data_IF_032902730386
#
_entry.id   IF_032902730386
#
_cell.length_a   1.000
_cell.length_b   1.000
_cell.length_c   1.000
_cell.angle_alpha   90.00
_cell.angle_beta   90.00
_cell.angle_gamma   90.00
#
_symmetry.space_group_name_H-M   'P 1'
#
loop_
_entity.id
_entity.type
_entity.pdbx_description
1 polymer ?
#
# COMPACT_ATOMS: atom_id res chain seq x y z
N UNK A 1 52.37 18.09 9.48
CA UNK A 1 51.70 16.83 10.07
C UNK A 1 50.63 17.55 10.84
N UNK A 2 50.42 18.64 10.97
CA UNK A 2 49.29 18.76 11.76
C UNK A 2 48.09 19.22 11.93
N UNK A 3 47.29 19.27 10.68
CA UNK A 3 45.98 20.20 10.17
C UNK A 3 45.04 19.17 9.74
N UNK A 4 44.73 17.70 9.42
CA UNK A 4 44.36 16.44 9.28
C UNK A 4 43.23 15.91 10.73
N UNK A 5 43.77 16.37 11.76
CA UNK A 5 42.98 15.57 13.21
C UNK A 5 42.18 16.19 13.78
N UNK A 6 42.23 17.88 13.36
CA UNK A 6 41.22 19.14 13.72
C UNK A 6 39.66 18.98 12.94
N UNK A 7 39.61 18.60 11.96
CA UNK A 7 38.38 18.29 10.86
C UNK A 7 37.89 17.23 10.94
N UNK A 8 38.18 16.09 11.61
CA UNK A 8 37.30 14.71 11.69
C UNK A 8 36.25 15.06 12.77
N UNK A 9 36.68 15.94 14.27
CA UNK A 9 36.01 15.72 15.03
C UNK A 9 35.23 17.05 14.99
N UNK A 10 34.91 18.23 14.02
CA UNK A 10 34.16 18.95 13.65
C UNK A 10 33.08 18.45 12.78
N UNK A 11 33.35 17.43 12.31
CA UNK A 11 32.46 16.69 11.01
C UNK A 11 31.88 16.04 12.07
N UNK A 12 31.80 14.80 12.94
CA UNK A 12 30.90 14.03 13.77
C UNK A 12 30.21 15.38 14.53
N UNK A 13 30.57 16.37 15.41
CA UNK A 13 30.08 17.21 16.18
C UNK A 13 29.08 17.67 15.40
N UNK A 14 28.90 18.26 14.31
CA UNK A 14 28.13 18.93 13.00
C UNK A 14 26.87 18.02 13.06
N UNK A 15 27.45 16.62 12.56
CA UNK A 15 26.60 15.55 11.93
C UNK A 15 25.70 15.29 13.02
N UNK A 16 26.02 15.22 14.34
CA UNK A 16 25.35 14.84 15.56
C UNK A 16 24.05 16.22 15.80
N UNK A 17 24.43 17.44 15.72
CA UNK A 17 23.69 18.57 15.89
C UNK A 17 22.49 18.34 15.10
N UNK A 18 23.06 17.91 13.41
CA UNK A 18 21.65 17.77 12.47
C UNK A 18 21.12 16.58 13.30
N UNK A 19 21.16 15.52 13.52
CA UNK A 19 20.82 14.38 13.87
C UNK A 19 19.63 15.02 14.82
N UNK A 20 20.58 15.63 15.66
CA UNK A 20 19.27 16.02 16.77
C UNK A 20 18.16 16.94 16.31
N UNK A 21 18.22 17.89 15.88
CA UNK A 21 17.68 18.54 14.55
C UNK A 21 16.10 17.99 13.94
N UNK A 22 16.89 16.88 13.22
CA UNK A 22 16.00 16.01 12.54
C UNK A 22 14.99 15.31 13.12
N UNK A 23 15.49 14.81 14.57
CA UNK A 23 14.95 13.94 15.71
C UNK A 23 13.87 15.15 16.67
N UNK A 24 14.48 16.32 16.87
CA UNK A 24 13.07 17.33 17.72
C UNK A 24 12.15 17.52 16.33
N UNK A 25 12.42 17.51 15.43
CA UNK A 25 11.29 17.90 14.26
C UNK A 25 10.50 16.78 13.79
N UNK A 26 10.90 15.61 13.88
CA UNK A 26 10.14 14.54 14.21
C UNK A 26 9.04 14.43 15.01
N UNK A 27 9.62 14.54 16.20
CA UNK A 27 8.80 14.45 17.28
C UNK A 27 8.10 15.59 17.84
N UNK A 28 8.51 16.85 17.05
CA UNK A 28 7.29 18.05 17.31
C UNK A 28 6.69 17.77 16.55
N UNK A 29 6.92 17.32 14.99
CA UNK A 29 5.39 16.77 14.43
C UNK A 29 4.97 16.14 14.54
N UNK A 30 4.98 14.86 15.27
CA UNK A 30 3.97 13.95 15.98
C UNK A 30 3.39 13.96 16.32
N UNK A 31 3.75 15.09 17.90
CA UNK A 31 3.24 15.69 19.16
C UNK A 31 2.17 16.87 18.38
N UNK A 32 2.61 17.79 17.25
CA UNK A 32 1.63 18.14 16.79
C UNK A 32 0.18 17.40 15.94
N UNK A 33 0.46 16.63 15.64
CA UNK A 33 -0.51 15.97 14.84
C UNK A 33 -1.57 15.11 15.84
N UNK A 34 -0.73 14.45 17.07
CA UNK A 34 -1.72 13.85 17.87
C UNK A 34 -2.64 14.87 18.61
N UNK A 35 -1.94 16.22 19.23
CA UNK A 35 -2.74 17.35 19.27
C UNK A 35 -3.75 17.71 19.12
N UNK A 36 -3.58 17.88 17.72
CA UNK A 36 -4.34 18.39 16.52
C UNK A 36 -5.92 17.43 16.35
N UNK A 37 -5.37 15.65 16.19
CA UNK A 37 -6.49 14.75 15.96
C UNK A 37 -7.41 14.50 17.45
N UNK A 38 -6.45 14.49 18.65
CA UNK A 38 -7.38 14.86 19.70
C UNK A 38 -8.20 16.00 19.80
N UNK A 39 -7.94 17.11 19.60
CA UNK A 39 -8.80 18.37 19.70
C UNK A 39 -9.86 17.94 18.66
N UNK A 40 -9.40 17.69 17.45
CA UNK A 40 -10.37 17.80 16.46
C UNK A 40 -12.02 16.93 16.62
N UNK A 41 -11.18 15.70 17.27
CA UNK A 41 -12.01 14.50 17.66
C UNK A 41 -13.22 15.12 18.87
N UNK A 42 -12.89 16.09 19.97
CA UNK A 42 -13.49 16.52 20.77
C UNK A 42 -14.08 17.60 20.69
N UNK A 43 -13.76 18.14 19.28
CA UNK A 43 -14.81 19.50 18.43
C UNK A 43 -15.61 18.61 17.97
N UNK A 44 -15.38 17.57 17.51
CA UNK A 44 -16.56 17.10 16.81
C UNK A 44 -17.84 16.08 17.47
N UNK A 45 -17.12 15.92 18.58
CA UNK A 45 -18.24 15.20 20.15
C UNK A 45 -19.20 15.85 20.31
N UNK A 46 -18.31 17.75 20.58
CA UNK A 46 -19.03 18.77 20.81
C UNK A 46 -19.70 18.98 19.78
N UNK A 47 -19.80 18.77 18.70
CA UNK A 47 -20.24 19.37 17.87
C UNK A 47 -21.49 18.36 17.74
N UNK A 48 -21.79 16.86 17.70
CA UNK A 48 -22.40 15.98 17.86
C UNK A 48 -23.59 16.54 19.27
N UNK A 49 -22.98 16.43 19.92
CA UNK A 49 -23.76 16.88 21.26
C UNK A 49 -24.81 18.05 21.62
N UNK A 50 -24.31 18.74 20.78
CA UNK A 50 -25.25 19.99 20.65
C UNK A 50 -25.79 20.19 19.65
N UNK A 51 -26.00 18.91 18.53
CA UNK A 51 -26.96 18.91 17.66
C UNK A 51 -27.84 18.05 18.22
N UNK A 52 -28.14 17.34 19.42
CA UNK A 52 -28.80 16.75 20.08
C UNK A 52 -28.74 15.54 19.52
N UNK A 53 -27.03 14.27 19.54
CA UNK A 53 -26.48 12.89 19.48
C UNK A 53 -26.82 12.83 17.90
N UNK A 54 -26.22 12.00 17.73
CA UNK A 54 -26.27 11.45 16.15
C UNK A 54 -27.44 11.49 15.24
N UNK A 55 -28.59 10.67 15.90
CA UNK A 55 -29.76 11.07 15.09
C UNK A 55 -30.70 12.18 15.03
N UNK A 56 -30.13 13.24 15.38
CA UNK A 56 -30.91 14.67 15.17
C UNK A 56 -29.41 15.43 14.46
N UNK A 57 -28.61 15.05 14.66
CA UNK A 57 -27.00 15.41 13.70
C UNK A 57 -27.52 15.62 12.30
N UNK A 58 -28.51 14.84 11.58
CA UNK A 58 -28.71 14.99 10.19
C UNK A 58 -29.71 16.26 10.43
N UNK A 59 -30.35 16.67 10.63
CA UNK A 59 -31.28 18.17 10.97
C UNK A 59 -30.43 19.57 11.52
N UNK A 60 -29.41 19.54 11.94
CA UNK A 60 -28.29 20.26 12.06
C UNK A 60 -27.93 21.28 11.80
N UNK A 61 -27.82 21.26 10.68
CA UNK A 61 -26.92 21.82 9.86
C UNK A 61 -26.86 23.57 9.95
N UNK A 62 -28.55 23.96 10.54
CA UNK A 62 -28.23 25.36 11.15
C UNK A 62 -27.00 25.98 12.11
N UNK A 63 -27.28 25.04 12.94
CA UNK A 63 -26.13 25.30 14.48
C UNK A 63 -24.52 24.80 14.09
N UNK A 64 -24.16 24.02 13.23
CA UNK A 64 -22.83 24.05 12.34
C UNK A 64 -22.56 25.66 11.64
N UNK A 65 -23.33 26.40 11.18
CA UNK A 65 -23.47 27.76 9.53
C UNK A 65 -22.81 28.63 11.02
N UNK A 66 -24.72 28.55 11.88
CA UNK A 66 -24.05 28.99 13.03
C UNK A 66 -22.30 29.78 13.70
N UNK A 67 -22.19 28.00 14.44
CA UNK A 67 -20.83 28.24 14.68
C UNK A 67 -19.75 28.67 14.16
N UNK A 68 -19.80 28.45 12.62
CA UNK A 68 -18.93 28.74 11.69
C UNK A 68 -18.57 29.93 11.70
N UNK A 69 -19.85 30.63 11.17
CA UNK A 69 -19.79 31.96 11.56
C UNK A 69 -18.76 33.22 12.70
N UNK A 70 -19.00 32.45 13.77
CA UNK A 70 -19.03 32.90 15.53
C UNK A 70 -17.05 32.31 15.14
N UNK A 71 -17.12 31.37 14.81
CA UNK A 71 -15.32 30.71 14.96
C UNK A 71 -14.66 31.51 14.10
N UNK A 72 -14.75 31.24 12.64
CA UNK A 72 -14.38 32.24 11.66
C UNK A 72 -14.01 33.75 11.89
N UNK A 73 -14.51 34.57 13.17
CA UNK A 73 -14.46 35.72 13.00
C UNK A 73 -14.07 35.99 14.46
N UNK A 74 -13.98 35.04 15.21
CA UNK A 74 -13.49 35.31 16.60
C UNK A 74 -12.12 34.31 16.79
N UNK A 75 -11.58 33.17 15.75
CA UNK A 75 -10.88 32.13 16.06
C UNK A 75 -9.36 32.18 14.87
N UNK A 76 -10.31 31.95 13.87
CA UNK A 76 -9.90 31.36 12.31
C UNK A 76 -10.70 31.49 11.52
N UNK A 77 -10.35 32.05 10.40
CA UNK A 77 -11.32 32.06 9.21
C UNK A 77 -11.20 30.24 8.22
N UNK A 78 -9.91 29.62 8.74
CA UNK A 78 -10.01 27.97 8.45
C UNK A 78 -11.21 27.22 9.26
N UNK A 79 -11.78 27.59 10.01
CA UNK A 79 -12.93 26.93 10.49
C UNK A 79 -14.44 27.15 10.13
N UNK A 80 -14.47 27.24 8.53
CA UNK A 80 -15.34 27.52 8.19
C UNK A 80 -16.48 26.43 8.13
N UNK A 81 -17.96 26.38 7.91
CA UNK A 81 -18.83 25.10 7.94
C UNK A 81 -18.55 24.09 6.83
N UNK A 82 -17.25 23.95 6.05
CA UNK A 82 -16.87 23.04 5.59
C UNK A 82 -15.94 22.35 6.28
N UNK A 83 -14.92 22.65 6.99
CA UNK A 83 -14.28 22.20 8.12
C UNK A 83 -14.96 21.59 9.34
N UNK A 84 -15.78 22.69 10.15
CA UNK A 84 -16.51 21.91 11.06
C UNK A 84 -17.51 20.50 10.63
N UNK A 85 -17.80 20.69 9.53
CA UNK A 85 -18.66 19.68 8.66
C UNK A 85 -17.44 17.92 8.74
N UNK A 86 -16.30 18.78 8.24
CA UNK A 86 -15.46 17.43 8.28
C UNK A 86 -14.97 16.79 9.64
N UNK A 87 -14.56 17.85 10.44
CA UNK A 87 -14.04 17.43 12.13
C UNK A 87 -15.44 17.01 12.27
N UNK A 88 -17.19 17.41 12.64
CA UNK A 88 -17.81 16.31 12.95
C UNK A 88 -17.97 14.52 11.89
N UNK A 89 -17.53 14.68 11.03
CA UNK A 89 -17.30 13.61 9.92
C UNK A 89 -16.37 12.72 10.68
N UNK A 90 -15.25 13.19 10.97
CA UNK A 90 -14.35 12.71 11.46
C UNK A 90 -14.50 12.00 12.96
N UNK A 91 -15.06 12.45 13.94
CA UNK A 91 -15.82 12.25 15.14
C UNK A 91 -16.30 10.54 14.82
N UNK A 92 -17.58 11.29 14.25
CA UNK A 92 -18.10 9.65 13.61
C UNK A 92 -17.41 8.51 13.06
N UNK A 93 -16.62 8.89 12.25
CA UNK A 93 -15.68 7.50 11.77
C UNK A 93 -14.77 6.81 12.44
N UNK A 94 -14.61 7.68 13.41
CA UNK A 94 -13.76 7.35 14.36
C UNK A 94 -15.19 6.62 15.57
N UNK A 95 -15.56 6.98 16.06
CA UNK A 95 -16.97 6.03 16.66
C UNK A 95 -17.56 4.49 15.88
N UNK A 96 -17.24 4.75 14.28
CA UNK A 96 -17.27 3.24 13.39
C UNK A 96 -16.54 2.65 14.03
N UNK A 97 -15.20 2.81 14.53
CA UNK A 97 -14.24 1.61 14.54
C UNK A 97 -13.00 1.94 13.76
N UNK A 98 -12.91 3.36 12.80
CA UNK A 98 -11.85 3.64 12.12
C UNK A 98 -10.35 4.18 13.62
N UNK A 99 -9.88 3.49 13.36
CA UNK A 99 -8.14 3.51 14.21
C UNK A 99 -8.04 5.27 14.18
N UNK A 100 -7.48 5.95 15.57
CA UNK A 100 -6.85 7.15 15.18
C UNK A 100 -5.66 6.96 15.48
N UNK A 101 -4.89 7.08 14.42
CA UNK A 101 -3.05 7.62 14.88
C UNK A 101 -2.42 8.46 14.79
N UNK A 102 -1.64 8.63 15.58
CA UNK A 102 -1.27 10.19 16.13
C UNK A 102 -0.13 10.64 15.03
N UNK A 103 0.22 9.25 14.33
CA UNK A 103 1.51 9.35 13.16
C UNK A 103 0.76 10.20 11.96
N UNK A 104 -0.50 9.82 11.44
CA UNK A 104 -1.31 10.70 10.88
C UNK A 104 -1.42 11.86 10.63
N UNK A 105 -1.43 13.22 9.78
CA UNK A 105 -1.73 14.12 9.34
C UNK A 105 -3.42 14.51 9.37
N UNK A 106 -3.82 15.97 9.72
CA UNK A 106 -5.43 16.36 9.35
C UNK A 106 -5.24 16.15 8.12
N UNK A 107 -4.24 16.29 7.18
CA UNK A 107 -4.65 16.06 6.19
C UNK A 107 -5.01 14.70 5.62
N UNK A 108 -3.79 13.67 5.88
CA UNK A 108 -4.47 12.04 5.54
C UNK A 108 -5.73 12.11 5.91
N UNK A 109 -6.21 12.35 7.42
CA UNK A 109 -7.84 11.95 7.97
C UNK A 109 -8.69 12.64 6.46
N UNK A 110 -8.88 13.85 5.96
CA UNK A 110 -9.08 14.69 5.04
C UNK A 110 -9.79 13.81 3.93
N UNK A 111 -8.57 12.97 3.70
CA UNK A 111 -8.92 12.19 2.28
C UNK A 111 -9.31 10.76 2.35
N UNK A 112 -9.58 10.64 3.56
CA UNK A 112 -10.70 9.24 4.36
C UNK A 112 -11.67 9.62 4.61
N UNK A 113 -12.26 11.03 4.57
CA UNK A 113 -13.20 11.30 5.47
C UNK A 113 -14.65 10.71 4.41
N UNK A 114 -14.34 10.72 2.81
CA UNK A 114 -15.28 10.34 1.93
C UNK A 114 -15.84 9.27 1.93
N UNK A 115 -14.96 7.73 2.21
CA UNK A 115 -14.85 6.26 2.08
C UNK A 115 -15.71 5.74 3.46
N UNK A 116 -16.98 5.39 2.93
CA UNK A 116 -17.59 4.94 4.10
C UNK A 116 -17.58 3.55 4.23
N UNK A 117 -16.83 2.74 3.56
CA UNK A 117 -16.05 1.20 4.55
C UNK A 117 -14.90 1.21 5.01
N UNK A 118 -15.42 1.41 6.70
CA UNK A 118 -14.66 1.20 7.49
C UNK A 118 -13.19 0.28 7.36
N UNK A 119 -13.77 -0.95 6.68
CA UNK A 119 -12.25 -1.65 6.72
C UNK A 119 -11.57 -1.40 5.72
N UNK A 120 -11.94 -0.77 4.69
CA UNK A 120 -11.20 0.13 3.66
C UNK A 120 -10.39 1.61 4.34
N UNK A 121 -11.03 1.87 5.46
CA UNK A 121 -10.38 2.74 6.11
C UNK A 121 -9.59 2.99 7.07
N UNK A 122 -9.52 1.65 7.78
CA UNK A 122 -8.24 0.88 8.29
C UNK A 122 -7.21 0.28 7.60
N UNK A 123 -7.70 -0.05 6.55
CA UNK A 123 -6.77 -1.12 5.40
C UNK A 123 -5.78 0.54 4.94
N UNK A 124 -6.44 1.76 4.31
CA UNK A 124 -5.42 3.07 4.15
C UNK A 124 -4.67 3.60 5.31
N UNK A 125 -5.09 3.95 6.76
CA UNK A 125 -4.64 4.05 7.86
C UNK A 125 -3.67 3.28 7.83
N UNK A 126 -3.49 1.56 7.97
CA UNK A 126 -2.59 0.76 8.30
C UNK A 126 -1.07 0.51 7.17
N UNK A 127 -1.23 1.01 5.83
CA UNK A 127 -0.18 1.37 4.86
C UNK A 127 0.20 2.52 5.05
N UNK A 128 -0.62 3.77 4.92
CA UNK A 128 -0.12 4.83 5.44
C UNK A 128 0.81 4.99 6.60
N UNK A 129 0.72 4.54 7.57
CA UNK A 129 1.84 4.00 8.46
C UNK A 129 3.31 3.07 8.43
N UNK A 130 2.95 1.73 7.60
CA UNK A 130 3.19 1.01 7.42
C UNK A 130 4.66 1.16 6.29
N UNK A 131 4.18 2.64 5.37
CA UNK A 131 5.17 2.66 4.26
C UNK A 131 5.24 4.29 4.11
N UNK A 132 4.96 4.62 5.24
CA UNK A 132 5.43 6.20 5.67
C UNK A 132 4.65 7.42 4.69
N UNK A 133 3.89 6.68 3.79
CA UNK A 133 2.65 7.55 2.68
C UNK A 133 2.75 9.05 3.08
N UNK A 134 3.15 9.93 1.73
CA UNK A 134 1.98 11.00 2.19
C UNK A 134 1.15 11.25 1.67
N UNK A 135 0.44 12.60 1.91
CA UNK A 135 -0.85 12.75 1.47
C UNK A 135 -1.09 12.78 0.10
N UNK A 136 -0.28 12.96 -0.93
CA UNK A 136 -0.23 12.72 -2.22
C UNK A 136 -0.76 11.32 -2.93
N UNK A 137 0.88 10.46 -2.29
CA UNK A 137 0.41 9.20 -2.34
C UNK A 137 -0.50 8.12 -2.02
N UNK A 138 -0.98 8.28 -0.78
CA UNK A 138 -2.56 7.94 -0.23
C UNK A 138 -3.42 8.16 -1.05
N UNK A 139 -3.81 9.16 -1.62
CA UNK A 139 -4.39 9.71 -2.89
C UNK A 139 -4.33 9.28 -4.17
N UNK A 140 -3.51 9.01 -4.53
CA UNK A 140 -3.01 8.11 -5.83
C UNK A 140 -3.50 6.53 -5.31
N UNK A 141 -2.97 5.84 -4.05
CA UNK A 141 -3.58 4.41 -3.91
C UNK A 141 -5.28 4.75 -3.83
N UNK A 142 -6.01 5.63 -3.33
CA UNK A 142 -7.36 5.52 -3.11
C UNK A 142 -8.11 5.62 -4.70
N UNK A 143 -7.27 6.23 -5.62
CA UNK A 143 -8.06 6.62 -6.74
C UNK A 143 -7.82 5.63 -8.02
N UNK A 144 -6.51 4.85 -7.06
CA UNK A 144 -6.34 3.51 -7.87
C UNK A 144 -6.75 2.29 -7.66
N UNK A 145 -8.08 2.68 -6.57
CA UNK A 145 -9.06 1.73 -5.48
C UNK A 145 -8.41 0.36 -5.05
N UNK A 146 -7.29 0.72 -4.61
CA UNK A 146 -5.92 -0.29 -4.41
C UNK A 146 -6.72 -1.49 -3.33
N UNK A 147 -7.52 -1.35 -2.32
CA UNK A 147 -8.67 -2.10 -1.54
C UNK A 147 -9.56 -2.88 -2.24
N UNK A 148 -10.17 -2.22 -3.48
CA UNK A 148 -11.02 -2.87 -4.40
C UNK A 148 -10.51 -4.01 -5.03
N UNK A 149 -9.68 -4.13 -5.39
CA UNK A 149 -8.55 -5.10 -5.66
C UNK A 149 -7.95 -6.09 -4.71
N UNK A 150 -7.83 -5.86 -3.51
CA UNK A 150 -7.79 -6.98 -2.84
C UNK A 150 -8.65 -8.25 -3.70
N UNK A 151 -8.30 -9.64 -2.78
CA UNK A 151 -9.30 -10.60 -2.88
C UNK A 151 -10.31 -10.09 -1.33
N UNK A 152 -10.95 -10.96 -1.75
CA UNK A 152 -12.73 -11.17 -0.53
C UNK A 152 -12.10 -11.77 0.65
N UNK A 153 -10.86 -13.01 0.12
CA UNK A 153 -10.46 -13.33 1.06
C UNK A 153 -9.32 -12.65 1.86
N UNK A 154 -8.66 -11.64 1.54
CA UNK A 154 -7.71 -10.68 2.46
C UNK A 154 -8.58 -9.95 2.77
N UNK A 155 -9.67 -9.52 2.21
CA UNK A 155 -10.87 -8.52 2.76
C UNK A 155 -11.35 -8.73 3.82
N UNK A 156 -11.56 -10.06 4.35
CA UNK A 156 -12.20 -10.67 5.24
C UNK A 156 -11.01 -11.22 6.45
N UNK A 157 -9.85 -11.29 6.16
CA UNK A 157 -8.82 -11.30 7.33
C UNK A 157 -8.06 -10.12 7.43
N UNK A 158 -8.47 -9.24 7.04
CA UNK A 158 -8.13 -8.00 7.62
C UNK A 158 -9.19 -7.25 8.16
N UNK A 159 -10.45 -7.59 7.77
CA UNK A 159 -11.91 -7.39 8.89
C UNK A 159 -11.35 -7.89 10.46
N UNK A 160 -11.07 -9.02 10.01
CA UNK A 160 -10.97 -10.30 11.36
C UNK A 160 -9.48 -10.10 11.80
N UNK A 161 -8.63 -9.07 11.71
CA UNK A 161 -7.31 -9.23 12.30
C UNK A 161 -6.62 -10.18 12.13
N UNK A 162 -6.53 -11.25 10.94
CA UNK A 162 -5.92 -13.13 11.08
C UNK A 162 -4.46 -11.82 10.60
N UNK A 163 -3.87 -13.19 10.35
CA UNK A 163 -2.53 -12.90 9.80
C UNK A 163 -2.11 -12.99 8.38
N UNK A 164 -1.83 -11.60 7.39
CA UNK A 164 -1.51 -12.04 5.99
C UNK A 164 -0.64 -12.62 5.51
N UNK A 165 -0.88 -13.22 4.77
CA UNK A 165 0.59 -13.80 3.70
C UNK A 165 1.20 -12.93 2.52
N UNK A 166 2.31 -13.03 2.17
CA UNK A 166 2.52 -12.31 0.99
C UNK A 166 1.59 -12.73 -0.34
N UNK A 167 0.47 -14.17 -0.73
CA UNK A 167 0.17 -13.66 -1.90
C UNK A 167 -1.43 -13.30 -1.29
N UNK A 168 -1.55 -12.70 -0.31
CA UNK A 168 -2.75 -11.88 0.16
C UNK A 168 -2.81 -10.15 0.06
N UNK A 169 -1.39 -9.81 -0.60
CA UNK A 169 -0.93 -8.80 -0.84
C UNK A 169 -1.12 -8.65 -2.25
N UNK A 170 -1.10 -9.42 -2.85
CA UNK A 170 -1.08 -8.95 -4.50
C UNK A 170 -2.06 -8.72 -4.67
N UNK A 171 -2.67 -7.65 -6.12
CA UNK A 171 -4.11 -7.50 -6.21
C UNK A 171 -3.99 -7.97 -7.33
N UNK A 172 -5.70 -7.79 -7.84
CA UNK A 172 -6.15 -8.44 -8.90
C UNK A 172 -7.17 -7.39 -9.31
N UNK A 173 -7.04 -6.68 -10.48
CA UNK A 173 -5.67 -6.89 -11.49
C UNK A 173 -4.68 -6.25 -10.93
N UNK A 174 -3.11 -6.57 -11.06
CA UNK A 174 -2.17 -5.76 -11.34
C UNK A 174 -2.29 -4.46 -12.13
N UNK A 175 -2.32 -3.20 -12.02
CA UNK A 175 -2.40 -1.99 -12.88
C UNK A 175 -0.85 -1.57 -13.56
N UNK A 176 -0.36 -1.71 -14.75
CA UNK A 176 0.47 -1.38 -15.84
C UNK A 176 0.24 -0.06 -16.61
N UNK A 177 1.57 0.81 -16.94
CA UNK A 177 1.35 1.70 -17.30
C UNK A 177 1.73 1.76 -18.48
N UNK A 178 0.58 1.99 -19.35
CA UNK A 178 0.85 1.54 -20.61
C UNK A 178 1.13 3.15 -21.85
N UNK A 179 2.67 2.57 -22.16
CA UNK A 179 3.32 3.26 -23.38
C UNK A 179 3.17 3.67 -24.82
N UNK A 180 2.07 2.23 -25.21
CA UNK A 180 1.88 2.32 -26.49
C UNK A 180 0.59 2.84 -26.70
N UNK A 181 0.42 3.25 -27.70
CA UNK A 181 -1.07 3.77 -27.86
C UNK A 181 -2.18 2.60 -28.61
N UNK A 182 -1.85 1.17 -27.95
CA UNK A 182 -2.65 -0.14 -28.41
C UNK A 182 -2.50 -1.14 -27.06
N UNK A 183 -3.81 -1.69 -26.99
CA UNK A 183 -3.79 -2.71 -25.65
C UNK A 183 -3.74 -4.01 -26.06
N UNK A 184 -2.90 -4.29 -27.59
CA UNK A 184 -2.72 -4.78 -27.97
C UNK A 184 -1.21 -5.80 -28.23
N UNK A 185 -0.86 -6.17 -27.23
CA UNK A 185 0.50 -6.30 -26.65
C UNK A 185 1.55 -7.80 -26.46
N UNK A 186 2.76 -7.93 -26.77
CA UNK A 186 3.10 -9.05 -27.16
C UNK A 186 3.60 -8.99 -25.31
N UNK A 187 4.11 -10.52 -25.16
CA UNK A 187 5.01 -10.42 -23.63
C UNK A 187 6.25 -9.91 -23.59
N UNK A 188 6.98 -9.68 -24.43
CA UNK A 188 8.31 -9.11 -24.40
C UNK A 188 7.74 -7.57 -24.54
N UNK A 189 6.51 -7.03 -24.97
CA UNK A 189 6.36 -5.50 -24.51
C UNK A 189 5.46 -5.46 -23.45
N UNK A 190 5.15 -6.47 -23.01
CA UNK A 190 4.63 -6.33 -21.60
C UNK A 190 5.86 -6.55 -20.26
N UNK A 191 6.65 -7.15 -20.38
CA UNK A 191 7.98 -7.47 -19.93
C UNK A 191 8.75 -5.76 -19.57
N UNK A 192 8.56 -5.16 -21.03
CA UNK A 192 9.20 -4.23 -21.18
C UNK A 192 8.58 -2.52 -20.36
N UNK A 193 7.42 -2.97 -20.51
CA UNK A 193 6.55 -1.66 -19.14
C UNK A 193 6.61 -2.45 -17.89
N UNK A 194 6.48 -3.29 -17.32
CA UNK A 194 6.86 -3.69 -16.01
C UNK A 194 8.28 -3.14 -16.01
N UNK A 195 9.32 -3.30 -16.68
CA UNK A 195 10.71 -3.10 -16.34
C UNK A 195 11.17 -1.52 -16.69
N UNK A 196 10.25 -0.82 -17.35
CA UNK A 196 10.43 0.53 -17.12
C UNK A 196 9.91 0.95 -15.68
N UNK A 197 9.11 0.49 -15.13
CA UNK A 197 8.50 0.57 -13.84
C UNK A 197 8.60 -0.16 -13.06
N UNK A 198 9.53 -0.92 -12.71
CA UNK A 198 10.10 -2.29 -12.02
C UNK A 198 9.35 -1.92 -10.82
N UNK A 199 9.77 -0.63 -9.71
CA UNK A 199 9.16 -0.23 -8.71
C UNK A 199 7.56 -0.13 -8.47
N UNK A 200 7.13 0.63 -9.47
CA UNK A 200 5.34 0.43 -9.40
C UNK A 200 5.12 -0.96 -9.24
N UNK A 201 5.86 -1.98 -10.59
CA UNK A 201 5.07 -3.20 -10.39
C UNK A 201 5.36 -4.05 -9.13
N UNK A 202 6.53 -3.74 -8.42
CA UNK A 202 6.50 -4.61 -6.98
C UNK A 202 5.85 -3.89 -6.28
N UNK A 203 5.10 -2.53 -6.07
CA UNK A 203 4.13 -2.09 -5.14
C UNK A 203 3.05 -2.31 -5.70
N UNK A 204 2.42 -3.23 -6.82
CA UNK A 204 1.39 -3.62 -7.28
C UNK A 204 1.42 -5.05 -6.47
N UNK A 205 2.52 -5.74 -5.89
CA UNK A 205 2.73 -7.03 -5.69
C UNK A 205 2.40 -7.16 -4.05
N UNK A 206 2.78 -5.64 -3.55
CA UNK A 206 2.87 -5.24 -1.89
C UNK A 206 4.20 -5.25 -1.82
N UNK A 207 4.40 -5.24 0.02
CA UNK A 207 5.79 -4.91 0.73
C UNK A 207 6.61 -6.02 0.42
N UNK A 208 7.93 -5.20 0.44
CA UNK A 208 9.47 -6.39 0.57
C UNK A 208 9.91 -6.86 -0.69
N UNK A 209 9.59 -6.60 -1.56
CA UNK A 209 10.15 -6.85 -3.11
C UNK A 209 10.94 -6.23 -3.26
N UNK A 210 12.00 -6.85 -3.63
CA UNK A 210 13.00 -6.82 -4.31
C UNK A 210 13.32 -7.24 -5.28
N UNK A 211 14.23 -6.31 -6.63
CA UNK A 211 14.10 -6.64 -8.19
C UNK A 211 16.09 -7.47 -8.18
N UNK A 212 15.79 -8.96 -8.86
CA UNK A 212 16.99 -9.58 -8.66
C UNK A 212 17.05 -9.49 -10.24
N UNK A 213 16.50 -9.81 -11.17
CA UNK A 213 16.42 -9.64 -12.36
C UNK A 213 15.54 -10.40 -13.32
N UNK A 214 15.68 -10.10 -14.86
CA UNK A 214 14.74 -11.01 -16.06
C UNK A 214 15.38 -12.07 -16.30
N UNK A 215 15.01 -12.46 -17.54
CA UNK A 215 15.31 -13.49 -18.24
C UNK A 215 16.20 -14.14 -17.48
N UNK A 216 16.27 -14.71 -16.01
CA UNK A 216 16.85 -15.40 -15.18
C UNK A 216 17.37 -16.79 -16.20
N UNK A 217 18.04 -17.07 -16.23
CA UNK A 217 18.40 -18.26 -17.18
C UNK A 217 18.92 -19.21 -15.95
N UNK A 218 17.93 -20.28 -15.91
CA UNK A 218 18.57 -21.66 -15.32
C UNK A 218 18.37 -22.91 -16.66
N UNK A 219 18.82 -23.72 -15.99
CA UNK A 219 19.17 -25.34 -16.90
C UNK A 219 18.67 -26.41 -16.40
N UNK A 220 17.78 -26.96 -17.39
CA UNK A 220 16.80 -27.71 -16.97
C UNK A 220 17.62 -29.21 -17.57
N UNK A 221 18.32 -30.43 -17.20
CA UNK A 221 18.90 -31.41 -17.92
C UNK A 221 20.41 -30.37 -19.07
N UNK A 222 19.81 -30.58 -20.36
CA UNK A 222 20.23 -30.24 -21.29
C UNK A 222 19.83 -29.21 -21.88
N UNK A 223 18.64 -28.51 -21.63
CA UNK A 223 17.73 -27.45 -22.20
C UNK A 223 18.28 -26.14 -21.24
N UNK A 224 18.24 -25.06 -21.96
CA UNK A 224 18.18 -23.45 -20.88
C UNK A 224 16.60 -23.18 -21.04
N UNK A 225 16.21 -22.90 -19.90
CA UNK A 225 15.13 -21.91 -19.63
C UNK A 225 15.22 -20.92 -19.04
N UNK A 226 14.24 -19.71 -19.14
CA UNK A 226 14.54 -18.44 -18.63
C UNK A 226 13.22 -18.17 -17.82
N UNK A 227 13.66 -17.38 -16.78
CA UNK A 227 12.30 -16.98 -16.04
C UNK A 227 12.18 -15.70 -16.27
N UNK A 228 11.04 -15.27 -16.43
CA UNK A 228 10.92 -13.95 -16.88
C UNK A 228 10.98 -12.61 -15.99
N UNK A 229 10.61 -12.91 -14.82
CA UNK A 229 10.98 -12.26 -13.69
C UNK A 229 11.33 -12.62 -12.34
N UNK A 230 12.92 -12.21 -12.06
CA UNK A 230 13.07 -13.30 -10.36
C UNK A 230 13.18 -11.89 -9.52
N UNK A 231 12.28 -12.05 -8.72
CA UNK A 231 12.35 -11.05 -7.09
C UNK A 231 12.68 -11.80 -6.14
N UNK A 232 12.92 -11.19 -4.95
CA UNK A 232 13.01 -11.67 -3.81
C UNK A 232 12.05 -11.19 -2.76
N UNK A 233 11.77 -11.81 -1.67
CA UNK A 233 10.84 -10.84 -0.17
C UNK A 233 11.60 -10.51 0.52
N UNK A 234 12.18 -9.59 1.35
CA UNK A 234 12.77 -10.02 2.46
C UNK A 234 12.41 -9.97 3.40
N UNK A 235 10.56 -9.50 3.76
CA UNK A 235 9.73 -9.95 4.42
C UNK A 235 9.31 -11.22 4.99
N UNK A 236 9.34 -12.13 3.76
CA UNK A 236 8.42 -13.36 4.23
C UNK A 236 9.76 -13.96 3.39
N UNK A 237 10.95 -14.07 3.66
CA UNK A 237 12.55 -14.50 3.53
C UNK A 237 12.93 -15.78 2.29
N UNK A 238 11.52 -15.18 1.42
CA UNK A 238 11.82 -16.02 0.04
C UNK A 238 12.01 -15.55 -1.70
N UNK A 239 12.40 -16.21 -2.37
CA UNK A 239 12.38 -16.42 -3.68
C UNK A 239 11.07 -15.91 -4.34
N UNK A 240 10.91 -14.99 -5.01
CA UNK A 240 9.31 -14.80 -5.92
C UNK A 240 9.67 -14.76 -7.59
N UNK A 241 9.24 -16.13 -8.48
CA UNK A 241 9.23 -16.67 -9.63
C UNK A 241 8.46 -15.66 -10.22
N UNK A 242 8.46 -14.65 -11.29
CA UNK A 242 7.48 -14.44 -12.44
C UNK A 242 7.27 -14.70 -13.33
N UNK A 243 5.92 -15.16 -13.86
CA UNK A 243 5.82 -15.66 -15.18
C UNK A 243 4.81 -14.77 -16.05
N UNK A 244 4.92 -14.27 -16.79
CA UNK A 244 4.06 -13.13 -17.49
C UNK A 244 3.52 -13.65 -19.01
N UNK A 245 1.71 -13.93 -19.05
CA UNK A 245 1.16 -14.17 -20.34
C UNK A 245 0.42 -13.12 -20.99
N UNK A 246 0.48 -12.77 -22.39
CA UNK A 246 -0.98 -11.90 -22.83
C UNK A 246 -1.47 -12.70 -23.39
N UNK A 247 -2.24 -13.71 -22.70
CA UNK A 247 -3.29 -14.64 -23.25
C UNK A 247 -4.38 -15.55 -21.73
N UNK A 248 -5.11 -16.02 -22.00
CA UNK A 248 -5.68 -16.74 -21.05
C UNK A 248 -4.91 -17.37 -20.15
N UNK A 249 -4.93 -17.78 -18.82
CA UNK A 249 -4.16 -18.35 -17.75
C UNK A 249 -4.43 -20.30 -18.25
N UNK A 250 -3.56 -20.60 -18.68
CA UNK A 250 -3.95 -22.46 -19.46
C UNK A 250 -3.06 -23.68 -18.20
N UNK A 251 -3.41 -24.34 -17.69
CA UNK A 251 -2.76 -25.49 -17.05
C UNK A 251 -1.23 -25.46 -17.23
N UNK A 252 -0.62 -25.49 -18.68
CA UNK A 252 0.58 -25.41 -18.73
C UNK A 252 1.64 -24.19 -18.07
N UNK A 253 1.05 -23.25 -17.92
CA UNK A 253 1.73 -22.48 -17.38
C UNK A 253 2.07 -22.71 -15.50
N UNK A 254 0.91 -23.35 -14.95
CA UNK A 254 1.57 -23.34 -13.61
C UNK A 254 2.59 -24.60 -13.41
N UNK A 255 2.38 -25.54 -14.67
CA UNK A 255 3.36 -26.42 -14.40
C UNK A 255 4.38 -25.85 -14.76
N UNK A 256 4.66 -25.18 -15.49
CA UNK A 256 5.88 -24.59 -16.28
C UNK A 256 6.43 -23.54 -14.64
N UNK A 257 6.09 -22.60 -14.47
CA UNK A 257 5.84 -21.46 -13.09
C UNK A 257 6.10 -22.58 -11.78
N UNK A 258 6.02 -24.16 -11.97
CA UNK A 258 6.13 -25.09 -10.63
C UNK A 258 7.57 -25.12 -11.35
N UNK A 259 7.97 -26.07 -11.51
CA UNK A 259 9.12 -26.07 -12.09
C UNK A 259 10.39 -25.50 -12.06
N UNK A 260 10.18 -24.24 -12.64
CA UNK A 260 10.92 -22.81 -12.36
C UNK A 260 11.11 -22.73 -10.36
N UNK A 261 10.09 -22.80 -9.85
CA UNK A 261 10.02 -22.65 -8.46
C UNK A 261 11.02 -23.48 -7.67
N UNK A 262 10.71 -25.03 -8.05
CA UNK A 262 11.50 -26.17 -7.48
C UNK A 262 13.12 -26.25 -7.53
N UNK A 263 13.25 -25.80 -8.74
CA UNK A 263 14.81 -24.99 -9.45
C UNK A 263 15.23 -24.02 -9.01
N UNK A 264 14.51 -23.07 -8.24
CA UNK A 264 14.81 -22.03 -7.72
C UNK A 264 15.67 -22.84 -5.95
N UNK A 265 14.58 -23.46 -5.83
CA UNK A 265 14.17 -24.19 -4.52
C UNK A 265 15.75 -24.89 -4.47
N UNK A 266 15.86 -25.85 -5.29
CA UNK A 266 17.05 -27.12 -5.26
C UNK A 266 18.47 -26.70 -5.69
N UNK A 267 18.73 -25.43 -6.14
CA UNK A 267 19.82 -24.82 -6.74
C UNK A 267 19.89 -23.20 -6.53
N UNK A 268 19.73 -22.54 -6.17
CA UNK A 268 19.50 -21.46 -5.73
C UNK A 268 19.48 -20.79 -4.17
N UNK A 269 18.16 -21.14 -3.65
CA UNK A 269 17.58 -20.81 -2.26
C UNK A 269 18.76 -21.79 -1.19
N UNK A 270 19.13 -20.66 -0.28
CA UNK A 270 19.65 -21.72 1.06
C UNK A 270 18.51 -22.20 2.00
N UNK A 271 18.86 -22.94 2.74
CA UNK A 271 18.08 -23.55 4.20
C UNK A 271 17.37 -22.47 5.10
N UNK A 272 18.15 -21.29 4.85
CA UNK A 272 17.68 -20.05 5.97
C UNK A 272 16.34 -19.68 5.22
N UNK A 273 15.95 -19.67 3.73
CA UNK A 273 15.08 -19.31 2.73
C UNK A 273 14.13 -19.94 2.96
N UNK A 274 12.62 -19.42 3.24
CA UNK A 274 11.32 -20.13 2.96
C UNK A 274 11.48 -20.81 1.16
N UNK A 275 10.71 -21.55 0.97
CA UNK A 275 10.25 -22.09 -0.27
C UNK A 275 9.58 -20.83 -1.09
N UNK A 276 10.08 -21.27 -2.63
CA UNK A 276 9.67 -19.89 -3.67
C UNK A 276 8.31 -19.80 -4.10
N UNK A 277 8.11 -18.86 -3.76
CA UNK A 277 6.47 -18.41 -4.49
C UNK A 277 6.39 -18.32 -5.92
N UNK A 278 5.29 -18.53 -6.35
CA UNK A 278 5.41 -18.26 -7.94
C UNK A 278 4.03 -17.21 -8.60
N UNK A 279 4.00 -16.41 -9.06
CA UNK A 279 3.41 -15.36 -9.78
C UNK A 279 3.09 -15.35 -10.91
N UNK A 280 1.98 -15.83 -11.58
CA UNK A 280 1.04 -15.43 -12.81
C UNK A 280 0.37 -14.39 -13.04
N UNK A 281 1.36 -13.49 -14.12
CA UNK A 281 0.35 -12.04 -14.14
C UNK A 281 0.03 -12.56 -15.70
N UNK A 282 -1.24 -13.09 -15.70
CA UNK A 282 -1.96 -13.33 -17.32
C UNK A 282 -3.05 -11.92 -17.45
N UNK A 283 -3.21 -12.01 -18.91
CA UNK A 283 -4.49 -11.08 -19.38
C UNK A 283 -5.98 -11.55 -19.14
N UNK A 284 -6.01 -12.98 -18.82
CA UNK A 284 -7.37 -13.33 -18.34
C UNK A 284 -6.86 -14.72 -17.53
N UNK A 285 -7.73 -14.14 -15.91
CA UNK A 285 -7.50 -15.71 -15.16
C UNK A 285 -8.78 -16.71 -16.08
N UNK A 286 -8.12 -18.40 -16.05
CA UNK A 286 -9.16 -19.23 -15.92
C UNK A 286 -9.59 -19.86 -14.52
N UNK A 287 -11.36 -19.53 -13.89
CA UNK A 287 -11.45 -20.08 -12.34
C UNK A 287 -10.95 -21.51 -12.86
N UNK A 288 -11.52 -22.33 -13.85
CA UNK A 288 -11.48 -23.72 -13.62
C UNK A 288 -9.79 -23.93 -13.22
N UNK A 289 -9.02 -22.86 -14.18
CA UNK A 289 -7.42 -23.97 -13.78
C UNK A 289 -7.31 -23.52 -12.64
N UNK A 290 -7.07 -22.03 -12.15
CA UNK A 290 -7.14 -22.31 -10.32
C UNK A 290 -7.46 -22.99 -9.83
N UNK A 291 -8.87 -22.89 -9.61
CA UNK A 291 -9.57 -24.19 -8.75
C UNK A 291 -9.33 -25.49 -8.67
N UNK A 292 -8.56 -26.64 -9.88
CA UNK A 292 -8.18 -27.50 -10.09
C UNK A 292 -6.65 -27.80 -10.10
N UNK A 293 -5.65 -26.79 -10.24
CA UNK A 293 -4.39 -26.72 -10.18
C UNK A 293 -3.63 -26.32 -8.98
N UNK A 294 -4.47 -26.28 -7.94
CA UNK A 294 -3.89 -25.70 -7.12
C UNK A 294 -2.47 -26.06 -6.45
N UNK A 295 -1.53 -25.29 -6.13
CA UNK A 295 -0.51 -25.22 -5.97
C UNK A 295 -0.34 -24.03 -4.56
N UNK A 296 -1.16 -24.45 -3.36
CA UNK A 296 -0.90 -23.31 -2.43
C UNK A 296 -0.25 -22.17 -2.63
N UNK A 297 1.02 -22.48 -3.43
CA UNK A 297 2.69 -21.03 -3.15
C UNK A 297 2.30 -20.48 -4.80
N UNK A 298 1.00 -20.94 -5.18
CA UNK A 298 1.29 -19.89 -6.86
C UNK A 298 -0.14 -19.19 -7.05
N UNK A 299 0.12 -17.75 -6.77
CA UNK A 299 -1.00 -17.14 -7.20
C UNK A 299 -1.04 -16.61 -8.78
N UNK A 300 -2.11 -16.51 -9.00
CA UNK A 300 -2.78 -15.98 -10.69
C UNK A 300 -3.22 -14.67 -10.92
N UNK A 301 -2.65 -14.11 -11.36
CA UNK A 301 -3.24 -12.43 -11.05
C UNK A 301 -3.73 -12.08 -12.67
N UNK A 302 -4.41 -11.18 -13.17
CA UNK A 302 -4.76 -10.52 -14.12
C UNK A 302 -3.94 -9.10 -14.09
N UNK A 303 -3.84 -8.75 -15.76
CA UNK A 303 -3.35 -7.17 -15.69
C UNK A 303 -4.00 -6.46 -16.66
N UNK A 304 -4.10 -5.14 -15.87
CA UNK A 304 -4.79 -3.89 -16.80
C UNK A 304 -3.48 -3.15 -17.06
N UNK A 305 -3.77 -2.47 -18.33
CA UNK A 305 -3.09 -1.55 -18.77
C UNK A 305 -3.72 0.20 -19.16
N UNK A 306 -3.32 1.06 -18.01
CA UNK A 306 -3.72 2.35 -17.89
C UNK A 306 -2.46 3.24 -18.65
#
# INVERSE_FOLDING_TARGET
MKGLIIDMNYYEEIKNELIDVEVYNTVKEYSKNRYTSEKYYNVGKMIIEAQGGEERAKYGDGLIKEYAVKLVKEVDKKYDITTLKRIRQFYLMIQKGATMWHQLSWSHYRELLPINNINMINYYINICINQSLSVRDLKEKIKNKEYDRLTNETKLKLATKEDITLMDNIKNPIVIKNKYDTNIISEKMLKELILDNIETFMNELGEGFCYIGNEYKIKLGVVYNYIDILLYNIKYNCYVVVELKVTELKKEHIGQIQVYMNYIDENVKTIYQDKTIGIIVAKHNNKYVIRYSSNPKVVCTEFELV
#
